data_IF_606430728246
#
_entry.id   IF_606430728246
#
_cell.length_a   1.000
_cell.length_b   1.000
_cell.length_c   1.000
_cell.angle_alpha   90.00
_cell.angle_beta   90.00
_cell.angle_gamma   90.00
#
_symmetry.space_group_name_H-M   'P 1'
#
loop_
_entity.id
_entity.type
_entity.pdbx_description
1 polymer ?
#
# COMPACT_ATOMS: atom_id res chain seq x y z
N UNK A 1 18.32 -25.94 -5.88
CA UNK A 1 17.56 -26.09 -6.27
C UNK A 1 17.23 -24.31 -6.03
N UNK A 2 16.12 -24.04 -6.62
CA UNK A 2 15.51 -22.72 -6.08
C UNK A 2 14.33 -22.69 -5.73
N UNK A 3 14.60 -21.75 -4.65
CA UNK A 3 13.55 -21.61 -3.86
C UNK A 3 12.29 -21.64 -4.48
N UNK A 4 11.28 -21.99 -3.48
CA UNK A 4 9.75 -21.46 -4.18
C UNK A 4 9.68 -20.44 -4.37
N UNK A 5 8.90 -20.14 -5.16
CA UNK A 5 8.22 -19.04 -5.64
C UNK A 5 6.88 -18.15 -5.26
N UNK A 6 7.62 -17.92 -3.95
CA UNK A 6 6.44 -17.64 -3.22
C UNK A 6 5.72 -16.43 -3.74
N UNK A 7 4.34 -16.81 -4.77
CA UNK A 7 3.80 -15.48 -5.62
C UNK A 7 2.40 -15.97 -5.17
N UNK A 8 2.41 -16.50 -4.74
CA UNK A 8 0.73 -17.10 -3.88
C UNK A 8 0.83 -16.47 -2.39
N UNK A 9 -0.46 -15.53 -2.44
CA UNK A 9 -0.57 -15.12 -0.69
C UNK A 9 -1.12 -16.28 0.29
N UNK A 10 -0.96 -15.86 1.64
CA UNK A 10 -1.30 -16.42 2.73
C UNK A 10 -2.53 -16.22 2.47
N UNK A 11 -3.49 -16.95 2.44
CA UNK A 11 -4.56 -16.52 2.94
C UNK A 11 -5.81 -16.50 3.98
N UNK A 12 -4.99 -17.28 4.78
CA UNK A 12 -5.31 -17.29 6.34
C UNK A 12 -5.00 -15.96 6.92
N UNK A 13 -3.49 -15.72 6.63
CA UNK A 13 -2.97 -14.06 7.18
C UNK A 13 -3.92 -13.44 6.35
N UNK A 14 -4.34 -13.37 5.04
CA UNK A 14 -4.87 -12.06 4.18
C UNK A 14 -6.55 -11.80 4.77
N UNK A 15 -7.13 -13.07 5.44
CA UNK A 15 -8.49 -12.95 5.64
C UNK A 15 -8.40 -12.27 7.11
N UNK A 16 -7.38 -12.79 8.21
CA UNK A 16 -7.02 -12.48 9.26
C UNK A 16 -7.20 -10.71 9.48
N UNK A 17 -6.11 -10.10 8.18
CA UNK A 17 -6.26 -8.53 8.65
C UNK A 17 -6.84 -8.35 7.85
N UNK A 18 -8.20 -8.83 7.39
CA UNK A 18 -9.29 -8.06 6.74
C UNK A 18 -10.13 -7.76 7.03
N UNK A 19 -10.24 -9.09 8.25
CA UNK A 19 -11.59 -9.14 9.25
C UNK A 19 -10.85 -8.28 10.49
N UNK A 20 -9.82 -8.39 10.89
CA UNK A 20 -8.99 -7.31 12.12
C UNK A 20 -9.10 -6.06 11.34
N UNK A 21 -8.85 -5.75 10.53
CA UNK A 21 -9.38 -3.80 9.77
C UNK A 21 -10.83 -3.42 9.74
N UNK A 22 -11.52 -4.41 9.17
CA UNK A 22 -12.88 -4.52 9.52
C UNK A 22 -13.50 -4.30 10.57
N UNK A 23 -12.98 -4.90 11.57
CA UNK A 23 -13.68 -4.82 13.44
C UNK A 23 -12.87 -3.86 13.92
N UNK A 24 -11.77 -3.15 13.78
CA UNK A 24 -11.10 -1.97 13.97
C UNK A 24 -11.68 -0.78 14.24
N UNK A 25 -12.17 -0.86 12.47
CA UNK A 25 -12.73 0.20 12.13
C UNK A 25 -14.00 0.44 11.40
N UNK A 26 -15.02 -0.89 12.00
CA UNK A 26 -16.09 -0.33 11.74
C UNK A 26 -16.93 0.03 13.13
N UNK A 27 -15.60 -0.15 14.26
CA UNK A 27 -16.05 0.72 15.39
C UNK A 27 -15.71 2.47 15.68
N UNK A 28 -14.99 2.51 15.09
CA UNK A 28 -13.64 3.88 14.97
C UNK A 28 -13.97 4.90 14.16
N UNK A 29 -14.67 4.28 12.97
CA UNK A 29 -14.30 5.65 11.69
C UNK A 29 -15.81 6.22 11.43
N UNK A 30 -15.92 7.17 10.79
CA UNK A 30 -17.03 7.73 10.12
C UNK A 30 -17.51 6.61 8.92
N UNK A 31 -18.53 6.58 8.69
CA UNK A 31 -19.24 5.38 7.52
C UNK A 31 -18.56 6.09 5.84
N UNK A 32 -18.03 7.41 5.68
CA UNK A 32 -17.60 7.57 4.64
C UNK A 32 -15.72 7.55 4.88
N UNK A 33 -15.15 7.49 6.15
CA UNK A 33 -13.73 7.07 6.74
C UNK A 33 -14.20 5.74 6.25
N UNK A 34 -14.67 4.84 6.89
CA UNK A 34 -15.15 3.35 6.72
C UNK A 34 -14.95 3.02 5.39
N UNK A 35 -15.75 3.59 4.50
CA UNK A 35 -15.48 3.30 3.36
C UNK A 35 -14.29 3.77 2.20
N UNK A 36 -13.93 4.65 2.97
CA UNK A 36 -12.39 5.29 2.16
C UNK A 36 -11.19 4.42 2.37
N UNK A 37 -10.93 3.63 4.00
CA UNK A 37 -10.34 3.46 4.23
C UNK A 37 -10.07 1.95 4.18
N UNK A 38 -11.20 1.10 4.01
CA UNK A 38 -11.38 -0.27 5.01
C UNK A 38 -11.63 -0.99 4.55
N UNK A 39 -12.47 -0.98 3.36
CA UNK A 39 -13.36 -1.92 2.61
C UNK A 39 -12.51 -3.23 2.16
N UNK A 40 -11.17 -2.72 1.13
CA UNK A 40 -10.51 -4.16 0.75
C UNK A 40 -8.61 -3.79 0.35
N UNK A 41 -8.14 -2.19 0.34
CA UNK A 41 -6.79 -2.56 -0.26
C UNK A 41 -5.74 -2.68 1.33
N UNK A 42 -5.49 -1.51 2.02
CA UNK A 42 -4.72 -1.33 2.88
C UNK A 42 -4.19 -1.61 4.16
N UNK A 43 -5.34 -2.01 4.55
CA UNK A 43 -4.82 -3.26 5.86
C UNK A 43 -4.77 -4.96 5.97
N UNK A 44 -6.67 -5.23 4.70
CA UNK A 44 -6.52 -6.45 4.47
C UNK A 44 -5.18 -7.36 3.56
N UNK A 45 -4.69 -6.43 2.72
CA UNK A 45 -3.44 -6.71 1.53
C UNK A 45 -2.44 -6.06 1.82
N UNK A 46 -2.28 -5.01 2.36
CA UNK A 46 -1.32 -4.43 2.50
C UNK A 46 -0.45 -5.10 4.09
N UNK A 47 -1.21 -5.46 5.20
CA UNK A 47 -0.54 -5.96 6.06
C UNK A 47 0.08 -7.65 5.70
N UNK A 48 -1.10 -8.32 5.24
CA UNK A 48 -0.52 -9.92 4.61
C UNK A 48 0.67 -9.91 4.05
N UNK A 49 0.76 -8.42 2.80
CA UNK A 49 1.69 -8.57 1.97
C UNK A 49 3.44 -8.37 2.85
N UNK A 50 3.30 -7.38 3.92
CA UNK A 50 4.47 -7.13 4.55
C UNK A 50 4.69 -8.10 5.65
N UNK A 51 3.54 -8.84 6.17
CA UNK A 51 4.00 -10.26 6.54
C UNK A 51 5.04 -11.00 6.12
N UNK A 52 4.12 -11.53 4.84
CA UNK A 52 4.33 -12.39 4.07
C UNK A 52 6.12 -11.74 3.38
N UNK A 53 6.40 -11.08 2.61
CA UNK A 53 7.78 -10.35 2.52
C UNK A 53 8.66 -9.80 3.63
N UNK A 54 8.20 -9.93 4.66
CA UNK A 54 8.64 -9.71 6.14
C UNK A 54 10.64 -9.56 5.97
N UNK A 55 10.73 -10.87 5.86
CA UNK A 55 12.53 -11.42 5.56
C UNK A 55 12.94 -10.77 4.36
N UNK A 56 12.26 -10.58 2.88
CA UNK A 56 12.50 -10.49 2.00
C UNK A 56 12.73 -8.65 1.55
N UNK A 57 12.29 -7.95 3.14
CA UNK A 57 12.16 -6.71 2.54
C UNK A 57 13.64 -5.78 2.68
N UNK A 58 14.60 -5.06 1.76
CA UNK A 58 15.58 -4.43 2.40
C UNK A 58 15.37 -3.46 3.41
N UNK A 59 16.31 -2.88 4.26
CA UNK A 59 16.23 -1.95 4.99
C UNK A 59 15.64 -0.74 4.24
N UNK A 60 16.54 -0.28 2.77
CA UNK A 60 15.78 1.12 2.62
C UNK A 60 14.07 0.45 2.42
N UNK A 61 13.56 -0.12 2.13
CA UNK A 61 11.67 -0.54 1.96
C UNK A 61 11.20 -0.42 3.18
N UNK A 62 11.91 -1.09 4.50
CA UNK A 62 11.16 -1.07 5.37
C UNK A 62 11.22 0.51 6.18
N UNK A 63 12.06 1.12 6.28
CA UNK A 63 11.89 2.57 5.89
C UNK A 63 11.15 3.67 5.50
N UNK A 64 11.25 3.32 4.12
CA UNK A 64 10.02 3.48 3.23
C UNK A 64 8.56 3.36 3.75
N UNK A 65 8.41 2.44 3.80
CA UNK A 65 7.07 1.81 4.39
C UNK A 65 6.49 2.15 5.72
N UNK A 66 7.97 2.76 6.69
CA UNK A 66 7.74 3.00 7.77
C UNK A 66 7.29 4.39 7.97
N UNK A 67 8.22 5.47 6.94
CA UNK A 67 7.74 6.91 6.81
C UNK A 67 6.15 7.04 6.17
N UNK A 68 5.63 5.78 5.37
CA UNK A 68 4.52 6.13 4.78
C UNK A 68 3.33 6.18 5.52
N UNK A 69 3.96 5.11 6.53
CA UNK A 69 3.02 4.68 7.69
C UNK A 69 2.96 5.66 8.42
N UNK A 70 3.70 6.83 8.82
CA UNK A 70 4.03 7.88 9.66
C UNK A 70 3.61 8.91 9.02
N UNK A 71 3.86 9.07 7.73
CA UNK A 71 3.09 10.05 6.94
C UNK A 71 1.29 10.15 6.91
N UNK A 72 0.81 8.82 6.33
CA UNK A 72 -0.68 8.01 6.78
C UNK A 72 -1.19 8.56 7.93
N UNK A 73 -0.36 8.58 9.06
CA UNK A 73 -0.87 8.49 10.41
C UNK A 73 -1.28 10.12 10.44
N UNK A 74 -0.32 10.91 10.43
CA UNK A 74 -0.18 12.39 10.33
C UNK A 74 -1.38 13.03 9.83
N UNK A 75 -1.31 12.43 8.20
CA UNK A 75 -2.33 12.82 7.14
C UNK A 75 -4.05 12.43 8.12
N UNK A 76 -4.19 11.32 8.59
CA UNK A 76 -5.31 11.00 9.75
C UNK A 76 -5.45 11.87 10.52
N UNK A 77 -5.00 12.08 11.09
CA UNK A 77 -4.38 12.87 12.63
C UNK A 77 -5.22 14.14 12.04
N UNK A 78 -4.48 15.25 10.62
CA UNK A 78 -4.70 16.07 10.95
C UNK A 78 -5.90 16.78 9.49
N UNK A 79 -6.96 15.51 9.28
CA UNK A 79 -7.78 15.30 8.17
C UNK A 79 -7.03 15.81 6.61
N UNK A 80 -6.31 15.53 6.68
CA UNK A 80 -5.17 16.31 5.24
C UNK A 80 -5.75 15.42 4.46
N UNK A 81 -5.97 15.88 2.74
CA UNK A 81 -6.98 15.27 2.25
C UNK A 81 -5.48 14.18 1.49
N UNK A 82 -4.54 13.97 2.30
CA UNK A 82 -3.09 12.52 1.50
C UNK A 82 -4.67 11.62 1.75
N UNK A 83 -4.32 10.64 0.56
CA UNK A 83 -4.89 9.32 -0.05
C UNK A 83 -3.79 8.30 0.51
N UNK A 84 -3.91 7.82 1.84
CA UNK A 84 -2.62 6.76 2.04
C UNK A 84 -2.78 5.60 1.35
N UNK A 85 -4.32 5.09 0.38
CA UNK A 85 -4.74 4.29 -0.19
C UNK A 85 -3.81 4.39 -1.73
N UNK A 86 -3.76 5.03 -1.97
CA UNK A 86 -3.06 5.59 -3.23
C UNK A 86 -1.48 5.01 -3.16
N UNK A 87 -1.00 6.19 -1.94
CA UNK A 87 0.68 6.06 -1.69
C UNK A 87 1.10 4.50 -1.38
N UNK A 88 0.00 3.87 -0.58
CA UNK A 88 0.26 1.97 0.24
C UNK A 88 0.25 1.70 -1.35
N UNK A 89 -1.00 1.76 -2.27
CA UNK A 89 -1.15 0.39 -3.45
C UNK A 89 0.24 0.45 -4.34
N UNK A 90 0.56 1.96 -4.80
CA UNK A 90 1.38 2.68 -5.59
C UNK A 90 2.93 1.73 -5.23
N UNK A 91 3.38 2.09 -3.87
CA UNK A 91 4.12 1.40 -3.34
C UNK A 91 4.14 0.07 -3.25
N UNK A 92 3.03 -0.79 -2.86
CA UNK A 92 3.11 -2.32 -2.93
C UNK A 92 3.12 -2.61 -4.89
N UNK A 93 2.88 -1.95 -5.18
CA UNK A 93 2.53 -2.27 -6.76
C UNK A 93 3.94 -1.80 -7.44
N UNK A 94 5.02 -1.24 -6.91
CA UNK A 94 6.42 -0.72 -7.03
C UNK A 94 7.07 -1.63 -6.98
N UNK A 95 6.84 -2.40 -5.57
CA UNK A 95 7.83 -3.35 -4.70
C UNK A 95 7.96 -4.58 -5.14
N UNK A 96 6.57 -5.37 -5.45
CA UNK A 96 6.64 -6.43 -6.45
C UNK A 96 6.99 -5.80 -7.88
N UNK A 97 7.03 -4.98 -8.63
CA UNK A 97 7.39 -4.92 -10.01
C UNK A 97 8.77 -4.76 -9.81
N UNK A 98 9.74 -4.40 -8.63
CA UNK A 98 11.20 -3.84 -9.14
C UNK A 98 11.52 -5.56 -8.36
N UNK A 99 11.08 -6.12 -7.39
CA UNK A 99 11.45 -7.39 -6.90
C UNK A 99 11.07 -8.82 -7.64
N UNK A 100 10.83 -8.47 -8.92
CA UNK A 100 10.57 -9.32 -9.89
C UNK A 100 9.29 -9.91 -9.89
N UNK A 101 8.32 -9.69 -8.55
CA UNK A 101 6.94 -10.62 -8.82
C UNK A 101 5.58 -9.96 -9.35
N UNK A 102 6.40 -9.89 -11.05
CA UNK A 102 5.07 -8.82 -11.56
C UNK A 102 4.27 -9.75 -12.09
N UNK A 103 4.22 -11.32 -12.46
CA UNK A 103 3.01 -12.20 -12.75
C UNK A 103 2.87 -12.90 -11.33
N UNK A 104 3.36 -12.45 -10.34
CA UNK A 104 2.46 -13.15 -8.94
C UNK A 104 0.68 -12.29 -8.77
N UNK A 105 -0.05 -13.52 -7.71
CA UNK A 105 -1.29 -13.10 -7.97
C UNK A 105 -1.30 -11.71 -6.45
N UNK A 106 -0.17 -11.58 -6.07
CA UNK A 106 -0.23 -10.41 -4.96
C UNK A 106 -0.56 -9.07 -5.86
N UNK A 107 0.31 -9.20 -7.63
CA UNK A 107 0.84 -8.03 -8.35
C UNK A 107 -1.46 -7.67 -9.17
N UNK A 108 -1.87 -8.44 -8.99
CA UNK A 108 -3.52 -9.11 -9.74
C UNK A 108 -4.42 -8.26 -8.15
N UNK A 109 -4.02 -8.71 -6.67
CA UNK A 109 -4.53 -8.14 -6.36
C UNK A 109 -4.77 -6.97 -5.64
N UNK A 110 -3.70 -6.51 -5.73
CA UNK A 110 -2.91 -5.25 -5.43
C UNK A 110 -3.24 -4.43 -6.70
N UNK A 111 -3.35 -4.27 -7.76
CA UNK A 111 -4.14 -3.74 -9.29
C UNK A 111 -5.36 -3.77 -8.75
N UNK A 112 -6.37 -4.78 -8.59
CA UNK A 112 -7.53 -5.00 -8.81
C UNK A 112 -8.23 -3.80 -7.30
N UNK A 113 -6.84 -3.78 -6.30
CA UNK A 113 -7.52 -3.08 -5.15
C UNK A 113 -7.59 -1.88 -5.63
N UNK A 114 -6.21 -1.03 -6.70
CA UNK A 114 -6.09 0.28 -7.07
C UNK A 114 -7.24 0.66 -8.02
N UNK A 115 -8.03 -0.76 -8.87
CA UNK A 115 -8.74 -0.30 -9.77
C UNK A 115 -10.56 -0.03 -8.86
N UNK A 116 -10.44 -0.82 -7.80
CA UNK A 116 -11.86 -0.59 -6.92
C UNK A 116 -12.01 0.48 -6.51
N UNK A 117 -10.47 1.32 -5.99
CA UNK A 117 -9.61 2.25 -5.12
C UNK A 117 -10.31 3.62 -6.26
N UNK A 118 -10.19 3.29 -7.59
CA UNK A 118 -10.26 4.56 -8.30
C UNK A 118 -11.61 4.39 -8.84
N UNK A 119 -12.59 3.34 -8.52
CA UNK A 119 -13.89 3.24 -8.94
C UNK A 119 -14.56 3.97 -7.68
N UNK A 120 -14.28 3.23 -6.37
CA UNK A 120 -14.85 4.16 -5.37
C UNK A 120 -14.64 5.16 -4.94
N UNK A 121 -13.50 6.11 -5.55
CA UNK A 121 -13.20 7.81 -5.52
C UNK A 121 -13.97 7.81 -6.65
N UNK A 122 -13.99 7.99 -8.16
CA UNK A 122 -14.85 8.27 -9.00
C UNK A 122 -16.23 8.69 -8.61
N UNK A 123 -16.63 7.55 -7.77
CA UNK A 123 -18.08 7.42 -7.50
C UNK A 123 -18.96 8.34 -5.90
N UNK A 124 -17.57 8.68 -5.18
CA UNK A 124 -17.83 9.39 -3.97
C UNK A 124 -17.01 10.50 -3.77
N UNK A 125 -16.27 11.09 -4.54
CA UNK A 125 -15.00 12.02 -3.77
C UNK A 125 -15.75 13.41 -4.36
N UNK A 126 -15.15 14.36 -3.28
CA UNK A 126 -15.42 15.79 -3.13
C UNK A 126 -14.12 16.17 -4.12
N UNK A 127 -14.15 17.23 -4.75
CA UNK A 127 -12.58 17.72 -5.44
C UNK A 127 -11.67 18.34 -4.58
N UNK A 128 -11.68 18.04 -3.76
CA UNK A 128 -10.55 18.30 -2.20
C UNK A 128 -9.85 16.40 -2.27
N UNK A 129 -10.49 15.51 -2.15
CA UNK A 129 -10.12 14.19 -2.60
C UNK A 129 -9.42 13.76 -3.26
N UNK A 130 -9.61 14.21 -4.92
CA UNK A 130 -8.92 14.50 -5.98
C UNK A 130 -7.18 14.61 -6.08
N UNK A 131 -7.73 16.13 -5.43
CA UNK A 131 -6.37 16.60 -5.19
C UNK A 131 -5.66 15.82 -4.31
N UNK A 132 -5.94 15.08 -2.95
CA UNK A 132 -5.44 14.49 -2.63
C UNK A 132 -4.67 13.28 -3.09
N UNK A 133 -5.27 12.45 -4.19
CA UNK A 133 -5.00 11.10 -4.75
C UNK A 133 -3.75 11.61 -5.62
N UNK A 134 -3.68 12.63 -6.22
CA UNK A 134 -2.88 13.51 -7.16
C UNK A 134 -1.33 13.65 -6.13
N UNK A 135 -1.43 14.02 -5.19
CA UNK A 135 -0.36 14.06 -4.08
C UNK A 135 0.00 13.07 -3.52
N UNK A 136 -0.69 12.07 -3.12
CA UNK A 136 0.06 10.55 -2.72
C UNK A 136 0.72 10.20 -4.22
N UNK A 137 0.04 9.97 -5.29
CA UNK A 137 0.96 9.70 -6.31
C UNK A 137 2.33 9.70 -6.62
N UNK A 138 1.91 11.08 -6.45
CA UNK A 138 3.22 11.66 -6.52
C UNK A 138 4.64 11.74 -5.45
N UNK A 139 4.10 11.53 -4.10
CA UNK A 139 5.05 11.41 -3.06
C UNK A 139 5.38 9.64 -3.35
N UNK A 140 4.03 8.30 -4.08
CA UNK A 140 4.77 7.28 -4.28
C UNK A 140 6.06 7.16 -5.15
N UNK A 141 5.56 8.27 -6.08
CA UNK A 141 6.72 7.79 -7.56
C UNK A 141 7.92 8.68 -7.16
N UNK A 142 7.78 9.40 -6.29
CA UNK A 142 9.36 9.78 -5.60
C UNK A 142 10.27 9.06 -5.17
N UNK A 143 9.13 8.26 -4.01
CA UNK A 143 9.78 7.46 -3.07
C UNK A 143 10.36 5.93 -4.11
N UNK A 144 9.54 5.65 -5.01
CA UNK A 144 10.25 4.94 -5.77
C UNK A 144 10.80 5.50 -7.00
N UNK A 145 11.39 6.41 -7.39
CA UNK A 145 12.09 6.96 -8.05
C UNK A 145 13.84 6.78 -7.23
N UNK A 146 13.47 6.71 -5.66
CA UNK A 146 14.95 6.84 -4.93
C UNK A 146 15.10 5.48 -4.40
N UNK A 147 14.27 4.50 -4.45
CA UNK A 147 14.44 3.28 -4.18
C UNK A 147 15.21 3.00 -5.72
N UNK A 148 14.71 3.35 -6.70
CA UNK A 148 15.24 2.77 -7.86
C UNK A 148 17.10 2.65 -8.06
N UNK A 149 17.09 4.18 -7.28
CA UNK A 149 18.46 4.63 -7.64
C UNK A 149 19.62 3.44 -6.95
N UNK A 150 20.11 2.86 -7.81
CA UNK A 150 21.72 2.28 -6.86
C UNK A 150 22.62 2.73 -6.15
N UNK A 151 23.14 2.24 -5.19
CA UNK A 151 23.97 3.40 -4.46
C UNK A 151 25.00 3.84 -5.23
N UNK A 152 25.90 5.03 -5.08
CA UNK A 152 26.89 5.35 -5.66
C UNK A 152 27.75 4.51 -5.27
N UNK A 153 28.83 3.30 -5.50
CA UNK A 153 29.62 3.50 -5.29
C UNK A 153 30.94 4.14 -4.52
N UNK A 154 31.37 3.90 -3.72
CA UNK A 154 32.42 4.91 -3.36
C UNK A 154 33.51 4.47 -4.43
N UNK A 155 34.24 5.88 -5.16
CA UNK A 155 35.03 5.38 -5.91
C UNK A 155 36.32 4.97 -4.91
N UNK A 156 36.62 3.67 -5.42
CA UNK A 156 38.20 3.21 -4.55
C UNK A 156 38.79 3.77 -5.46
#
# INVERSE_FOLDING_TARGET
MSPPTDSTPHWRSLIAFTVLAAVLFAFAASPRTGLYWYIFPLFGLGGAYLLQFRVQLPLRWRLTFGASAVLSAVALGLNWPFSGHVLWNVLFIGHASLTGKRRSTWMLLLLASLVYLFVLKAVSQTGRDAIGGVISIAVAAVALLMLRRRPIRPAT
#
